data_IF_252037577114
#
_entry.id   IF_252037577114
#
_cell.length_a   1.000
_cell.length_b   1.000
_cell.length_c   1.000
_cell.angle_alpha   90.00
_cell.angle_beta   90.00
_cell.angle_gamma   90.00
#
_symmetry.space_group_name_H-M   'P 1'
#
loop_
_entity.id
_entity.type
_entity.pdbx_description
1 polymer ?
#
# COMPACT_ATOMS: atom_id res chain seq x y z
N UNK A 1 -0.66 22.14 -24.25
CA UNK A 1 -0.39 20.80 -23.65
C UNK A 1 0.61 22.04 -22.63
N UNK A 2 0.31 21.52 -21.48
CA UNK A 2 1.65 22.05 -20.69
C UNK A 2 2.05 21.06 -19.75
N UNK A 3 1.77 19.48 -19.68
CA UNK A 3 2.30 18.84 -19.14
C UNK A 3 1.79 17.41 -20.11
N UNK A 4 2.64 16.22 -20.63
CA UNK A 4 2.26 15.32 -21.14
C UNK A 4 3.03 14.12 -20.49
N UNK A 5 2.33 12.54 -19.92
CA UNK A 5 2.83 11.43 -18.72
C UNK A 5 3.40 10.79 -20.65
N UNK A 6 4.48 9.54 -19.99
CA UNK A 6 4.50 8.14 -20.89
C UNK A 6 4.99 7.22 -20.09
N UNK A 7 4.25 6.48 -20.23
CA UNK A 7 4.41 5.24 -19.79
C UNK A 7 4.16 3.79 -20.19
N UNK A 8 4.35 2.94 -20.07
CA UNK A 8 3.87 1.57 -20.68
C UNK A 8 5.64 1.33 -21.65
N UNK A 9 6.07 -0.09 -21.43
CA UNK A 9 7.12 -0.57 -21.90
C UNK A 9 8.06 -0.08 -21.15
N UNK A 10 9.19 0.21 -21.75
CA UNK A 10 10.37 1.31 -21.37
C UNK A 10 10.55 2.43 -22.54
N UNK A 11 9.67 3.95 -21.78
CA UNK A 11 9.55 4.68 -22.86
C UNK A 11 10.96 4.98 -23.24
N UNK A 12 12.45 5.03 -22.37
CA UNK A 12 13.54 5.69 -23.33
C UNK A 12 14.48 4.66 -24.45
N UNK A 13 13.66 3.49 -24.78
CA UNK A 13 14.00 2.62 -25.59
C UNK A 13 13.22 2.63 -26.56
N UNK A 14 11.84 3.69 -27.06
CA UNK A 14 10.91 3.29 -27.77
C UNK A 14 11.21 4.57 -28.44
N UNK A 15 11.97 4.63 -29.77
CA UNK A 15 12.50 5.86 -30.44
C UNK A 15 11.28 6.83 -30.78
N UNK A 16 10.17 6.14 -31.41
CA UNK A 16 8.80 6.99 -31.59
C UNK A 16 8.83 8.45 -30.95
N UNK A 17 8.99 7.77 -29.60
CA UNK A 17 8.74 8.46 -28.00
C UNK A 17 9.57 9.86 -27.70
N UNK A 18 11.05 9.67 -28.56
CA UNK A 18 12.17 10.63 -28.73
C UNK A 18 11.99 11.63 -29.73
N UNK A 19 11.04 11.32 -31.04
CA UNK A 19 10.85 12.39 -31.49
C UNK A 19 10.01 13.13 -31.36
N UNK A 20 8.93 12.36 -30.71
CA UNK A 20 7.44 13.09 -30.26
C UNK A 20 7.69 14.08 -28.76
N UNK A 21 9.37 13.83 -28.19
CA UNK A 21 9.32 14.97 -27.13
C UNK A 21 10.29 15.66 -27.50
N UNK A 22 10.77 15.67 -28.82
CA UNK A 22 11.81 16.46 -29.48
C UNK A 22 10.97 17.43 -30.30
N UNK A 23 9.82 17.22 -30.89
CA UNK A 23 8.37 17.71 -31.39
C UNK A 23 7.42 18.76 -30.47
N UNK A 24 7.53 17.81 -29.43
CA UNK A 24 6.95 19.27 -28.31
C UNK A 24 7.69 20.24 -27.38
N UNK A 25 8.90 19.83 -27.39
CA UNK A 25 10.03 20.95 -26.76
C UNK A 25 10.00 22.03 -27.90
N UNK A 26 10.38 21.36 -29.65
CA UNK A 26 10.19 22.59 -30.55
C UNK A 26 8.98 23.41 -30.74
N UNK A 27 8.20 23.12 -30.11
CA UNK A 27 6.72 23.68 -29.60
C UNK A 27 6.67 24.58 -28.85
N UNK A 28 6.97 23.44 -27.99
CA UNK A 28 6.72 24.37 -26.16
C UNK A 28 8.04 23.85 -25.30
N UNK A 29 9.20 24.55 -25.31
CA UNK A 29 10.14 24.50 -24.38
C UNK A 29 9.82 24.17 -23.10
N UNK A 30 8.62 24.94 -22.64
CA UNK A 30 8.22 24.96 -21.29
C UNK A 30 7.40 23.82 -20.55
N UNK A 31 6.95 22.52 -21.37
CA UNK A 31 6.37 21.62 -21.17
C UNK A 31 7.24 20.85 -20.37
N UNK A 32 6.31 20.43 -19.45
CA UNK A 32 7.00 19.31 -17.98
C UNK A 32 6.09 17.75 -19.16
N UNK A 33 7.15 16.99 -18.99
CA UNK A 33 7.06 15.90 -18.98
C UNK A 33 7.04 14.83 -17.44
N UNK A 34 6.53 14.16 -17.69
CA UNK A 34 6.28 12.86 -16.98
C UNK A 34 6.58 11.60 -17.58
N UNK A 35 7.80 10.66 -16.84
CA UNK A 35 8.26 9.60 -17.54
C UNK A 35 8.36 8.36 -16.33
N UNK A 36 7.59 7.39 -16.20
CA UNK A 36 7.76 6.20 -15.51
C UNK A 36 8.33 5.38 -16.57
N UNK A 37 9.71 5.25 -15.82
CA UNK A 37 10.50 4.04 -16.63
C UNK A 37 11.18 2.85 -15.38
N UNK A 38 11.54 1.88 -16.24
CA UNK A 38 12.39 0.59 -15.81
C UNK A 38 13.60 0.94 -15.21
N UNK A 39 14.24 2.15 -15.33
CA UNK A 39 15.28 2.35 -15.22
C UNK A 39 16.57 1.55 -15.71
N UNK A 40 16.43 1.24 -16.73
CA UNK A 40 17.32 -0.18 -17.67
C UNK A 40 17.98 0.96 -18.40
N UNK A 41 17.60 2.18 -18.96
CA UNK A 41 18.63 3.22 -19.97
C UNK A 41 19.28 4.10 -19.37
N UNK A 42 20.47 4.09 -19.71
CA UNK A 42 20.87 5.71 -19.26
C UNK A 42 22.33 5.50 -20.26
N UNK A 43 21.97 6.33 -21.39
CA UNK A 43 22.90 6.24 -22.61
C UNK A 43 22.80 8.04 -22.77
N UNK A 44 23.16 8.69 -23.75
CA UNK A 44 23.80 9.76 -24.37
C UNK A 44 22.28 10.21 -25.05
N UNK A 45 21.47 9.40 -25.42
CA UNK A 45 20.04 10.04 -25.98
C UNK A 45 19.50 10.30 -24.72
N UNK A 46 19.13 9.48 -24.30
CA UNK A 46 18.53 9.89 -22.92
C UNK A 46 19.05 11.11 -22.04
N UNK A 47 19.91 11.52 -21.82
CA UNK A 47 20.81 12.56 -20.78
C UNK A 47 20.48 13.83 -22.04
N UNK A 48 20.60 13.57 -23.55
CA UNK A 48 20.78 14.97 -24.02
C UNK A 48 19.01 15.00 -24.14
N UNK A 49 18.12 14.46 -23.81
CA UNK A 49 16.83 14.68 -23.91
C UNK A 49 16.36 15.44 -22.88
N UNK A 50 16.83 14.80 -21.71
CA UNK A 50 16.42 15.23 -20.26
C UNK A 50 16.92 16.56 -19.94
N UNK A 51 18.22 16.77 -20.46
CA UNK A 51 18.87 17.99 -19.98
C UNK A 51 18.38 19.17 -21.60
N UNK A 52 17.58 19.35 -22.24
CA UNK A 52 17.00 19.71 -22.97
C UNK A 52 15.50 20.32 -22.09
N UNK A 53 15.30 19.27 -21.86
CA UNK A 53 13.57 19.55 -20.92
C UNK A 53 13.03 19.67 -19.79
N UNK A 54 11.76 19.58 -19.28
CA UNK A 54 11.67 19.56 -17.46
C UNK A 54 10.80 18.55 -17.37
N UNK A 55 11.59 17.55 -17.64
CA UNK A 55 11.35 15.78 -17.21
C UNK A 55 11.52 15.75 -15.78
N UNK A 56 10.01 14.94 -15.33
CA UNK A 56 10.08 14.16 -13.76
C UNK A 56 9.99 13.02 -13.79
N UNK A 57 10.62 12.22 -13.48
CA UNK A 57 11.68 10.83 -13.05
C UNK A 57 10.77 10.20 -12.28
N UNK A 58 9.56 8.89 -12.58
CA UNK A 58 9.62 8.11 -11.68
C UNK A 58 10.31 6.15 -11.78
N UNK A 59 11.09 5.71 -11.48
CA UNK A 59 11.79 4.70 -11.60
C UNK A 59 11.29 3.55 -10.68
N UNK A 60 11.06 2.85 -11.74
CA UNK A 60 10.28 1.53 -10.78
C UNK A 60 10.86 0.62 -10.02
N UNK A 61 11.33 0.28 -8.94
CA UNK A 61 12.01 -0.48 -8.00
C UNK A 61 11.41 -1.14 -6.98
N UNK A 62 11.44 -2.86 -6.96
CA UNK A 62 10.59 -3.62 -6.25
C UNK A 62 11.35 -4.47 -5.47
N UNK A 63 12.86 -3.89 -4.85
CA UNK A 63 13.73 -4.44 -4.23
C UNK A 63 14.68 -4.02 -4.46
N UNK A 64 15.40 -3.76 -2.97
CA UNK A 64 16.71 -3.53 -2.88
C UNK A 64 18.24 -4.88 -2.43
N UNK A 65 17.17 -6.01 -2.48
CA UNK A 65 17.98 -7.25 -3.11
C UNK A 65 18.13 -7.55 -4.28
N UNK A 66 19.11 -7.59 -4.75
CA UNK A 66 19.63 -8.25 -6.14
C UNK A 66 18.45 -9.93 -6.62
N UNK A 67 18.61 -10.31 -6.03
CA UNK A 67 18.24 -11.94 -5.83
C UNK A 67 16.64 -11.78 -5.96
N UNK A 68 15.79 -11.04 -5.37
CA UNK A 68 14.65 -10.84 -5.17
C UNK A 68 14.33 -9.77 -6.00
N UNK A 69 14.70 -8.58 -6.85
CA UNK A 69 14.53 -7.71 -7.44
C UNK A 69 14.59 -8.29 -8.85
N UNK A 70 15.37 -9.45 -8.78
CA UNK A 70 15.94 -9.89 -10.96
C UNK A 70 14.48 -11.07 -10.86
N UNK A 71 14.18 -11.33 -9.67
CA UNK A 71 13.22 -12.46 -9.35
C UNK A 71 11.68 -12.16 -9.78
N UNK A 72 11.42 -10.64 -8.92
CA UNK A 72 10.24 -10.20 -9.37
C UNK A 72 10.40 -8.98 -10.71
N UNK A 73 11.40 -8.65 -11.09
CA UNK A 73 11.11 -8.12 -12.70
C UNK A 73 12.26 -8.53 -13.48
N UNK A 74 11.82 -9.38 -14.35
CA UNK A 74 12.19 -10.58 -15.35
C UNK A 74 13.35 -9.29 -16.11
N UNK A 75 14.30 -10.00 -16.52
CA UNK A 75 15.41 -9.05 -17.68
C UNK A 75 16.07 -8.20 -16.55
N UNK A 76 15.55 -7.54 -15.40
CA UNK A 76 16.13 -6.50 -14.49
C UNK A 76 17.55 -7.07 -14.53
N UNK A 77 18.58 -5.91 -14.20
CA UNK A 77 19.90 -6.38 -13.85
C UNK A 77 19.56 -5.00 -12.70
N UNK A 78 19.94 -5.90 -11.71
CA UNK A 78 20.00 -4.77 -10.24
C UNK A 78 21.12 -4.11 -9.91
N UNK A 79 22.10 -4.32 -10.31
CA UNK A 79 23.90 -2.90 -10.30
C UNK A 79 22.95 -1.97 -11.93
N UNK A 80 22.75 -2.40 -12.60
CA UNK A 80 22.82 -1.46 -13.51
C UNK A 80 21.16 -0.64 -13.07
N UNK A 81 20.50 -1.03 -12.47
CA UNK A 81 19.06 -0.16 -12.19
C UNK A 81 19.77 0.93 -11.11
N UNK A 82 20.48 0.44 -10.32
CA UNK A 82 20.78 1.27 -8.88
C UNK A 82 21.80 2.26 -9.48
N UNK A 83 22.86 2.04 -10.18
CA UNK A 83 23.56 2.60 -10.86
C UNK A 83 22.82 4.14 -11.92
N UNK A 84 21.61 3.64 -12.54
CA UNK A 84 20.97 4.73 -13.26
C UNK A 84 19.87 5.55 -11.89
N UNK A 85 19.65 4.88 -10.81
CA UNK A 85 18.56 5.78 -9.95
C UNK A 85 19.52 6.76 -9.54
N UNK A 86 20.56 6.32 -9.19
CA UNK A 86 21.99 7.37 -8.63
C UNK A 86 22.26 8.22 -9.85
N UNK A 87 22.22 7.85 -11.37
CA UNK A 87 22.44 8.98 -12.39
C UNK A 87 21.29 10.10 -12.82
N UNK A 88 20.13 9.28 -12.66
CA UNK A 88 18.66 10.34 -12.67
C UNK A 88 18.81 11.09 -11.80
N UNK A 89 18.81 10.82 -10.35
CA UNK A 89 19.18 11.34 -8.95
C UNK A 89 19.91 12.73 -9.19
N UNK A 90 21.17 12.63 -9.69
CA UNK A 90 21.83 13.27 -9.97
C UNK A 90 21.61 14.26 -10.74
N UNK A 91 20.97 14.30 -11.90
CA UNK A 91 20.27 15.00 -12.97
C UNK A 91 19.00 15.98 -12.53
N UNK A 92 18.38 15.35 -11.42
CA UNK A 92 17.17 15.75 -10.97
C UNK A 92 17.58 16.90 -9.97
N UNK A 93 18.53 16.55 -8.89
CA UNK A 93 19.00 17.63 -8.14
C UNK A 93 19.73 18.80 -8.73
N UNK A 94 20.48 18.68 -9.74
CA UNK A 94 21.19 19.66 -10.60
C UNK A 94 19.89 20.53 -11.26
N UNK A 95 18.80 20.34 -11.46
CA UNK A 95 17.75 20.98 -11.89
C UNK A 95 16.86 21.10 -10.93
N UNK A 96 17.39 21.50 -9.12
CA UNK A 96 16.62 21.42 -7.98
C UNK A 96 15.26 20.72 -8.15
N UNK A 97 15.50 19.66 -8.45
CA UNK A 97 13.95 18.26 -8.55
C UNK A 97 14.54 17.11 -7.47
N UNK A 98 13.69 16.87 -7.38
CA UNK A 98 13.92 14.82 -6.98
C UNK A 98 13.09 14.07 -7.65
N UNK A 99 13.61 12.45 -8.18
CA UNK A 99 12.72 11.86 -8.86
C UNK A 99 11.97 10.85 -7.46
N UNK A 100 11.35 9.97 -8.16
CA UNK A 100 10.57 9.51 -7.64
C UNK A 100 10.82 7.83 -7.84
N UNK A 101 10.82 7.25 -6.78
CA UNK A 101 11.20 5.67 -6.96
C UNK A 101 9.19 4.85 -6.52
N UNK A 102 8.99 4.08 -7.69
CA UNK A 102 7.66 3.45 -7.94
C UNK A 102 7.94 2.54 -7.08
N UNK A 103 7.32 1.77 -6.26
CA UNK A 103 7.45 0.65 -5.08
C UNK A 103 6.18 0.16 -5.24
N UNK A 104 6.36 -1.37 -5.67
CA UNK A 104 4.72 -2.30 -5.78
C UNK A 104 4.99 -3.14 -4.65
N UNK A 105 3.81 -3.03 -3.63
CA UNK A 105 4.05 -3.70 -2.12
C UNK A 105 3.78 -5.30 -2.44
N UNK A 106 3.57 -6.01 -2.35
CA UNK A 106 3.41 -7.43 -2.85
C UNK A 106 4.07 -8.62 -1.47
N UNK A 107 3.84 -10.05 -1.51
CA UNK A 107 3.92 -10.68 -0.67
C UNK A 107 5.12 -11.02 -0.47
N UNK A 108 6.23 -11.01 -1.29
CA UNK A 108 7.67 -11.09 -1.61
C UNK A 108 9.00 -9.91 -0.94
N UNK A 109 8.09 -9.11 -0.95
CA UNK A 109 8.71 -7.67 -0.71
C UNK A 109 8.37 -6.71 0.74
N UNK A 110 7.43 -7.02 1.07
CA UNK A 110 6.56 -5.95 2.12
C UNK A 110 7.66 -5.86 3.25
N UNK A 111 8.74 -6.66 3.41
CA UNK A 111 9.45 -6.68 4.67
C UNK A 111 10.47 -5.76 4.53
N UNK A 112 10.71 -5.36 2.94
CA UNK A 112 11.93 -4.45 2.38
C UNK A 112 11.62 -3.04 2.42
N UNK A 113 10.06 -2.69 2.56
CA UNK A 113 9.48 -1.55 2.97
C UNK A 113 10.00 -0.45 3.83
N UNK A 114 10.88 -0.70 4.64
CA UNK A 114 10.75 0.05 5.81
C UNK A 114 12.46 0.57 5.00
N UNK A 115 13.06 -0.44 4.77
CA UNK A 115 14.86 -0.13 4.20
C UNK A 115 14.65 0.79 2.75
N UNK A 116 13.43 0.11 1.93
CA UNK A 116 13.02 1.56 0.56
C UNK A 116 13.00 2.79 0.99
N UNK A 117 12.01 3.03 2.46
CA UNK A 117 11.54 4.60 2.63
C UNK A 117 13.17 4.84 3.23
N UNK A 118 13.58 4.06 4.11
CA UNK A 118 15.56 4.74 4.65
C UNK A 118 15.89 5.19 3.06
N UNK A 119 16.46 4.12 2.17
CA UNK A 119 16.96 4.57 0.83
C UNK A 119 16.14 5.90 -0.15
N UNK A 120 15.19 5.97 -0.30
CA UNK A 120 14.81 6.93 -0.54
C UNK A 120 15.25 8.14 0.32
N UNK A 121 14.81 8.17 1.46
CA UNK A 121 15.07 9.51 2.23
C UNK A 121 16.43 9.94 2.06
N UNK A 122 17.53 8.87 2.17
CA UNK A 122 19.07 8.52 1.97
C UNK A 122 19.36 9.93 0.58
N UNK A 123 18.86 9.35 -0.76
CA UNK A 123 19.59 9.39 -1.93
C UNK A 123 18.19 10.93 -2.02
N UNK A 124 17.24 11.20 -1.05
CA UNK A 124 16.61 12.59 -1.66
C UNK A 124 15.33 12.16 -3.00
N UNK A 125 14.93 11.28 -2.90
CA UNK A 125 13.73 10.94 -3.68
C UNK A 125 12.21 10.29 -3.05
N UNK A 126 11.53 11.15 -3.43
CA UNK A 126 10.14 10.45 -3.24
C UNK A 126 10.05 9.08 -3.40
N UNK A 127 8.92 8.28 -2.79
CA UNK A 127 8.80 6.96 -3.01
C UNK A 127 6.83 7.10 -3.05
N UNK A 128 6.55 6.50 -4.62
CA UNK A 128 5.07 5.97 -4.83
C UNK A 128 4.97 4.90 -4.59
N UNK A 129 4.31 4.19 -3.64
CA UNK A 129 3.49 3.12 -3.32
C UNK A 129 2.66 2.53 -3.79
N UNK A 130 2.37 1.68 -4.48
CA UNK A 130 0.87 1.07 -5.07
C UNK A 130 1.20 -0.39 -4.95
N UNK A 131 -0.16 -1.08 -4.37
CA UNK A 131 -0.27 -2.25 -3.61
C UNK A 131 -0.78 -2.96 -5.04
N UNK A 132 -0.06 -4.44 -5.02
CA UNK A 132 -0.44 -5.31 -6.00
C UNK A 132 -1.61 -6.00 -5.35
N UNK A 133 -2.83 -5.47 -6.64
CA UNK A 133 -4.03 -6.49 -6.27
C UNK A 133 -4.27 -7.77 -6.93
N UNK A 134 -3.79 -7.64 -8.31
CA UNK A 134 -3.73 -9.27 -9.15
C UNK A 134 -1.88 -9.21 -10.09
N UNK A 135 -1.94 -10.60 -10.24
CA UNK A 135 -2.46 -11.88 -9.75
C UNK A 135 -2.43 -11.93 -7.91
N UNK A 136 -4.19 -12.70 -7.21
CA UNK A 136 -4.16 -12.40 -6.05
C UNK A 136 -3.06 -13.22 -5.78
N UNK A 137 -2.32 -14.54 -5.85
CA UNK A 137 -1.52 -15.25 -5.32
C UNK A 137 -0.32 -14.20 -4.91
N UNK A 138 0.10 -13.08 -5.46
CA UNK A 138 1.37 -12.01 -5.21
C UNK A 138 0.87 -10.84 -4.38
N UNK A 139 -0.54 -10.84 -4.26
CA UNK A 139 -1.42 -9.89 -3.07
C UNK A 139 -0.82 -9.90 -1.68
N UNK A 140 -0.75 -8.76 -0.79
CA UNK A 140 -0.38 -8.80 0.27
C UNK A 140 -2.21 -9.50 0.79
N UNK A 141 -3.44 -8.57 0.21
CA UNK A 141 -4.37 -9.11 0.42
C UNK A 141 -5.05 -10.79 0.59
N UNK A 142 -4.12 -11.25 0.01
CA UNK A 142 -4.67 -13.05 -0.13
C UNK A 142 -3.91 -13.89 1.01
N UNK A 143 -2.80 -12.66 1.74
CA UNK A 143 -2.81 -12.76 3.38
C UNK A 143 -3.53 -13.49 4.18
N UNK A 144 -3.53 -14.79 5.05
CA UNK A 144 -3.86 -14.96 6.23
C UNK A 144 -3.96 -13.99 6.99
N UNK A 145 -5.08 -14.25 8.38
CA UNK A 145 -5.03 -12.91 9.44
C UNK A 145 -3.37 -12.68 10.19
N UNK A 146 -3.66 -13.87 10.67
CA UNK A 146 -2.70 -13.97 11.36
C UNK A 146 -1.01 -13.86 10.83
N UNK A 147 -0.88 -13.86 9.17
CA UNK A 147 0.44 -13.38 8.44
C UNK A 147 0.21 -11.72 8.48
N UNK A 148 -0.98 -11.29 8.56
CA UNK A 148 -1.07 -9.69 8.34
C UNK A 148 -0.88 -9.29 9.59
N UNK A 149 -0.82 -9.67 10.62
CA UNK A 149 -0.31 -9.43 12.19
C UNK A 149 0.83 -8.82 12.15
N UNK A 150 1.34 -10.23 11.41
CA UNK A 150 2.99 -10.21 11.78
C UNK A 150 3.30 -9.15 10.87
N UNK A 151 3.34 -8.81 9.71
CA UNK A 151 3.57 -7.70 8.46
C UNK A 151 3.10 -6.38 9.54
N UNK A 152 1.56 -6.33 10.36
CA UNK A 152 1.83 -5.04 11.03
C UNK A 152 2.70 -4.96 12.41
N UNK A 153 2.86 -5.97 12.94
CA UNK A 153 3.64 -5.72 13.84
C UNK A 153 5.60 -5.67 13.50
N UNK A 154 5.86 -5.91 12.62
CA UNK A 154 6.95 -5.69 11.78
C UNK A 154 7.27 -3.98 11.85
N UNK A 155 5.83 -4.00 10.92
CA UNK A 155 5.62 -2.63 10.25
C UNK A 155 5.66 -1.30 11.99
N UNK A 156 5.30 -1.57 12.86
CA UNK A 156 5.24 -1.15 14.28
C UNK A 156 6.87 -0.89 14.67
N UNK A 157 7.78 -1.59 14.76
CA UNK A 157 9.24 -1.67 14.66
C UNK A 157 9.93 0.10 14.50
N UNK A 158 9.48 0.56 12.94
CA UNK A 158 9.58 1.11 12.29
C UNK A 158 9.15 2.84 12.73
N UNK A 159 9.68 3.86 12.58
CA UNK A 159 9.17 5.34 12.73
C UNK A 159 9.55 6.03 11.51
N UNK A 160 8.66 6.79 11.07
CA UNK A 160 9.60 7.59 10.58
C UNK A 160 9.26 8.66 10.22
N UNK A 161 9.94 10.14 10.33
CA UNK A 161 9.38 11.26 10.40
C UNK A 161 9.93 12.43 9.37
N UNK A 162 8.91 13.65 9.13
CA UNK A 162 9.71 14.70 8.41
C UNK A 162 8.44 15.82 8.42
N UNK A 163 8.90 16.96 8.25
CA UNK A 163 8.77 18.08 8.49
C UNK A 163 8.02 18.36 6.66
N UNK A 164 8.77 18.36 5.72
CA UNK A 164 8.70 18.87 4.62
C UNK A 164 9.12 18.04 3.60
N UNK A 165 8.58 18.60 2.19
CA UNK A 165 9.44 17.59 1.26
C UNK A 165 9.27 16.24 0.86
N UNK A 166 10.03 15.08 0.57
CA UNK A 166 10.29 14.09 0.50
C UNK A 166 9.99 12.94 1.64
N UNK A 167 10.75 13.76 2.98
CA UNK A 167 10.55 12.94 4.30
C UNK A 167 9.27 12.60 4.91
N UNK A 168 8.40 13.72 4.64
CA UNK A 168 7.07 13.86 5.04
C UNK A 168 6.32 13.42 3.99
N UNK A 169 6.77 13.28 3.01
CA UNK A 169 5.97 12.32 1.70
C UNK A 169 6.05 11.06 2.29
N UNK A 170 7.35 10.70 2.05
CA UNK A 170 8.02 9.29 2.16
C UNK A 170 7.20 8.76 3.76
N UNK A 171 7.42 9.22 4.56
CA UNK A 171 6.92 8.68 6.29
C UNK A 171 5.35 8.79 6.04
N UNK A 172 4.44 10.07 5.45
CA UNK A 172 2.74 9.57 5.35
C UNK A 172 2.95 8.26 4.30
N UNK A 173 3.57 7.98 3.36
CA UNK A 173 3.29 6.95 2.42
C UNK A 173 3.55 5.67 3.49
N UNK A 174 4.43 5.57 4.64
CA UNK A 174 4.71 4.65 5.58
C UNK A 174 3.68 4.12 6.17
N UNK A 175 2.38 5.35 6.90
CA UNK A 175 1.91 5.20 7.74
C UNK A 175 0.79 5.02 6.84
N UNK A 176 0.58 5.77 5.62
CA UNK A 176 -1.18 4.80 5.25
C UNK A 176 -1.01 3.16 4.93
N UNK A 177 0.25 2.81 4.81
CA UNK A 177 0.47 1.28 4.25
C UNK A 177 -0.10 1.02 5.87
N UNK A 178 0.24 1.16 6.73
CA UNK A 178 -0.14 0.61 7.94
C UNK A 178 -1.24 0.89 8.28
N UNK A 179 -2.37 1.94 7.62
CA UNK A 179 -3.25 1.80 7.69
C UNK A 179 -4.47 1.14 6.82
N UNK A 180 -3.44 0.70 5.25
CA UNK A 180 -3.97 -0.40 4.57
C UNK A 180 -4.31 -1.69 5.23
N UNK A 181 -3.14 -2.22 5.68
CA UNK A 181 -2.85 -3.53 6.99
C UNK A 181 -4.36 -3.46 7.96
N UNK A 182 -4.39 -2.38 9.04
CA UNK A 182 -5.28 -1.99 9.53
C UNK A 182 -6.58 -2.40 9.33
N UNK A 183 -7.09 -2.16 8.09
CA UNK A 183 -8.32 -1.75 7.07
C UNK A 183 -8.92 -3.57 7.02
N UNK A 184 -7.66 -3.99 6.53
CA UNK A 184 -7.65 -5.16 6.35
C UNK A 184 -8.05 -6.39 7.37
N UNK A 185 -7.10 -6.14 8.51
CA UNK A 185 -7.25 -6.95 9.69
C UNK A 185 -8.87 -7.03 10.28
N UNK A 186 -9.51 -5.27 10.37
CA UNK A 186 -10.63 -5.27 10.91
C UNK A 186 -11.85 -5.68 9.71
N UNK A 187 -11.46 -5.61 8.60
CA UNK A 187 -12.85 -6.31 7.76
C UNK A 187 -12.62 -7.39 7.95
N UNK A 188 -11.73 -8.46 7.85
CA UNK A 188 -11.56 -9.66 7.76
C UNK A 188 -11.90 -10.34 9.59
N UNK A 189 -11.66 -9.71 10.49
CA UNK A 189 -11.91 -10.38 12.04
C UNK A 189 -11.79 -9.16 12.76
N UNK A 190 -12.73 -8.58 12.79
CA UNK A 190 -12.10 -7.46 13.88
C UNK A 190 -12.52 -7.58 15.72
N UNK A 191 -12.95 -8.35 15.92
CA UNK A 191 -13.03 -8.77 17.25
C UNK A 191 -11.17 -9.29 17.51
N UNK A 192 -10.57 -9.98 16.35
CA UNK A 192 -8.97 -10.47 16.28
C UNK A 192 -8.21 -8.73 16.81
N UNK A 193 -8.85 -8.28 15.62
CA UNK A 193 -7.88 -6.76 15.22
C UNK A 193 -7.92 -6.34 16.78
N UNK A 194 -8.87 -5.73 16.99
CA UNK A 194 -9.70 -5.15 18.53
C UNK A 194 -8.72 -5.58 19.32
N UNK A 195 -8.53 -7.03 19.55
CA UNK A 195 -7.45 -7.65 20.37
C UNK A 195 -5.51 -7.04 20.40
N UNK A 196 -5.55 -7.19 19.22
CA UNK A 196 -3.92 -7.04 18.78
C UNK A 196 -4.13 -5.37 19.42
N UNK A 197 -5.05 -4.66 18.52
CA UNK A 197 -4.61 -3.18 19.02
C UNK A 197 -4.55 -2.91 20.68
N UNK A 198 -5.22 -3.87 21.56
CA UNK A 198 -5.47 -3.29 22.78
C UNK A 198 -4.04 -3.37 23.45
N UNK A 199 -3.64 -5.13 23.01
CA UNK A 199 -2.14 -5.53 23.31
C UNK A 199 -1.07 -4.56 23.16
N UNK A 200 -0.91 -4.04 22.16
CA UNK A 200 -0.25 -3.09 21.37
C UNK A 200 0.00 -2.06 21.69
N UNK A 201 -1.28 -1.69 22.44
CA UNK A 201 -1.05 0.01 23.08
C UNK A 201 -0.82 0.43 24.49
N UNK A 202 -0.34 1.64 24.54
CA UNK A 202 0.34 1.66 25.66
C UNK A 202 -0.72 3.20 26.45
N UNK A 203 -1.22 3.93 25.53
CA UNK A 203 -1.81 4.63 25.90
C UNK A 203 -3.27 4.16 26.73
N UNK A 204 -3.80 4.64 27.73
CA UNK A 204 -4.70 4.33 28.47
C UNK A 204 -6.33 5.07 27.86
N UNK A 205 -6.23 6.03 27.65
CA UNK A 205 -7.22 6.69 26.45
C UNK A 205 -7.81 6.20 25.21
N UNK A 206 -6.44 5.43 24.37
CA UNK A 206 -6.69 4.60 23.80
C UNK A 206 -7.11 3.21 23.55
N UNK A 207 -7.07 3.17 25.02
CA UNK A 207 -7.50 1.75 25.19
C UNK A 207 -8.99 1.77 25.56
N UNK A 208 -9.35 2.85 26.37
CA UNK A 208 -10.36 2.76 26.87
C UNK A 208 -11.64 3.10 25.19
N UNK A 209 -11.05 3.64 24.33
CA UNK A 209 -11.55 3.73 23.12
C UNK A 209 -11.43 2.61 22.29
N UNK A 210 -10.37 2.09 22.16
CA UNK A 210 -10.48 0.33 22.03
C UNK A 210 -11.99 -0.13 22.07
N UNK A 211 -11.46 -0.42 23.81
CA UNK A 211 -12.86 -1.12 24.57
C UNK A 211 -13.89 -0.62 23.75
N UNK A 212 -14.62 0.86 23.54
CA UNK A 212 -15.54 1.22 22.97
C UNK A 212 -15.73 0.61 21.88
N UNK A 213 -14.72 1.16 20.94
CA UNK A 213 -15.22 0.32 19.51
C UNK A 213 -15.26 -1.12 19.83
N UNK A 214 -14.83 -2.37 20.73
CA UNK A 214 -14.91 -3.38 20.48
C UNK A 214 -16.99 -3.71 21.09
N UNK A 215 -16.98 -2.88 21.86
CA UNK A 215 -18.50 -3.16 22.21
C UNK A 215 -19.54 -2.15 20.93
N UNK A 216 -19.28 -1.29 20.00
CA UNK A 216 -19.84 -1.41 18.87
C UNK A 216 -19.66 -2.00 18.23
N UNK A 217 -18.67 -2.91 17.56
CA UNK A 217 -18.54 -3.70 16.59
C UNK A 217 -19.24 -4.83 16.94
N UNK A 218 -19.65 -5.25 18.34
CA UNK A 218 -20.77 -6.12 18.70
C UNK A 218 -22.03 -6.29 18.41
N UNK A 219 -22.94 -4.62 18.75
CA UNK A 219 -23.67 -4.28 18.44
C UNK A 219 -24.40 -4.29 16.78
N UNK A 220 -23.24 -3.62 16.36
CA UNK A 220 -23.10 -3.56 15.09
C UNK A 220 -23.45 -5.07 14.23
N UNK A 221 -22.09 -6.00 14.82
CA UNK A 221 -22.77 -7.59 13.90
C UNK A 221 -24.25 -7.78 14.62
N UNK A 222 -24.52 -7.59 15.64
CA UNK A 222 -25.95 -8.04 16.37
C UNK A 222 -27.06 -7.53 14.95
N UNK A 223 -26.75 -5.98 14.99
CA UNK A 223 -27.84 -5.38 13.72
C UNK A 223 -28.05 -5.91 12.73
N UNK A 224 -26.66 -6.26 11.76
CA UNK A 224 -26.22 -6.77 10.66
C UNK A 224 -26.75 -8.27 10.35
N UNK A 225 -26.69 -9.51 11.38
CA UNK A 225 -27.32 -10.29 11.44
C UNK A 225 -28.91 -10.45 11.86
N UNK A 226 -29.45 -9.55 12.21
CA UNK A 226 -31.19 -9.32 12.58
C UNK A 226 -31.59 -9.07 11.28
N UNK A 227 -31.39 -8.05 10.87
CA UNK A 227 -31.41 -7.15 9.40
C UNK A 227 -31.21 -8.64 8.04
N UNK A 228 -30.13 -9.31 8.21
CA UNK A 228 -30.03 -10.31 6.86
C UNK A 228 -30.93 -11.24 7.16
N UNK A 229 -31.21 -11.48 8.76
CA UNK A 229 -32.42 -12.52 8.75
C UNK A 229 -33.37 -12.29 8.84
N UNK A 230 -33.79 -11.31 9.00
CA UNK A 230 -35.56 -10.66 8.27
C UNK A 230 -35.16 -10.43 6.66
N UNK A 231 -34.75 -10.28 6.23
CA UNK A 231 -34.65 -10.08 4.53
C UNK A 231 -35.02 -11.62 4.21
N UNK A 232 -34.31 -12.32 4.69
CA UNK A 232 -34.07 -13.66 4.10
C UNK A 232 -35.73 -14.22 4.56
N UNK A 233 -35.90 -13.66 5.43
CA UNK A 233 -37.36 -14.25 6.10
C UNK A 233 -38.81 -13.68 5.42
N UNK A 234 -38.40 -12.49 4.60
CA UNK A 234 -39.46 -11.52 3.92
C UNK A 234 -39.44 -12.10 2.44
N UNK A 235 -37.89 -12.81 1.56
CA UNK A 235 -37.64 -13.58 0.77
C UNK A 235 -38.08 -14.60 0.48
N UNK A 236 -38.22 -15.31 1.55
CA UNK A 236 -38.68 -16.88 1.55
C UNK A 236 -40.01 -16.71 2.17
N UNK A 237 -40.90 -15.84 2.03
CA UNK A 237 -42.49 -15.69 2.50
C UNK A 237 -42.67 -16.54 3.43
N UNK A 238 -41.85 -16.67 4.83
CA UNK A 238 -42.46 -17.23 6.17
C UNK A 238 -43.05 -16.48 6.74
N UNK A 239 -44.13 -16.59 7.03
CA UNK A 239 -44.80 -15.81 8.01
C UNK A 239 -44.11 -16.10 9.83
N UNK A 240 -43.81 -15.16 10.35
CA UNK A 240 -42.71 -15.13 11.40
C UNK A 240 -44.52 -15.12 12.89
N UNK A 241 -44.80 -16.73 12.62
CA UNK A 241 -45.63 -16.78 13.61
C UNK A 241 -45.08 -16.97 15.09
N UNK A 242 -43.78 -16.67 15.28
CA UNK A 242 -43.07 -16.95 16.43
C UNK A 242 -42.27 -16.55 17.09
N UNK A 243 -42.57 -14.75 17.26
CA UNK A 243 -41.25 -13.63 17.50
C UNK A 243 -40.38 -14.36 18.50
N UNK A 244 -40.78 -14.68 19.61
CA UNK A 244 -40.37 -15.27 20.40
C UNK A 244 -39.27 -16.95 20.31
N UNK A 245 -39.27 -17.94 19.88
CA UNK A 245 -38.71 -18.43 19.22
C UNK A 245 -37.10 -18.73 18.14
N UNK A 246 -38.00 -17.05 17.17
CA UNK A 246 -36.49 -16.81 16.38
C UNK A 246 -35.72 -15.77 17.60
N UNK A 247 -36.06 -14.84 18.07
CA UNK A 247 -35.40 -14.64 19.78
C UNK A 247 -34.65 -15.23 20.41
N UNK A 248 -35.36 -16.52 20.56
CA UNK A 248 -34.58 -17.64 21.36
C UNK A 248 -33.35 -17.90 20.65
N UNK A 249 -33.46 -18.40 19.46
CA UNK A 249 -32.39 -18.84 18.53
C UNK A 249 -31.83 -18.09 18.00
N UNK A 250 -31.76 -16.65 17.78
CA UNK A 250 -30.46 -15.37 17.73
C UNK A 250 -29.82 -15.52 18.85
N UNK A 251 -30.54 -15.08 19.67
CA UNK A 251 -29.76 -15.38 20.90
C UNK A 251 -28.88 -16.54 21.67
N UNK A 252 -29.09 -17.87 21.28
CA UNK A 252 -28.38 -19.10 21.76
C UNK A 252 -26.99 -19.04 20.23
N UNK A 253 -27.24 -18.15 19.27
CA UNK A 253 -26.48 -17.86 18.21
C UNK A 253 -25.95 -17.61 18.79
N UNK A 254 -26.09 -16.05 19.39
CA UNK A 254 -24.93 -14.76 20.02
C UNK A 254 -24.36 -15.34 21.32
N UNK A 255 -25.01 -16.03 21.74
CA UNK A 255 -24.21 -16.46 23.38
C UNK A 255 -22.95 -18.08 22.58
N UNK A 256 -23.08 -18.40 21.36
CA UNK A 256 -22.43 -19.70 20.77
C UNK A 256 -21.43 -18.44 20.59
N UNK A 257 -21.40 -17.40 19.80
CA UNK A 257 -20.42 -16.50 19.30
C UNK A 257 -19.69 -16.20 20.71
N UNK A 258 -20.18 -15.78 22.04
CA UNK A 258 -19.99 -14.79 22.98
C UNK A 258 -19.11 -15.89 23.51
N UNK A 259 -19.14 -17.47 23.81
CA UNK A 259 -18.35 -18.39 24.36
C UNK A 259 -17.66 -18.69 23.35
N UNK A 260 -17.29 -18.75 22.06
CA UNK A 260 -15.73 -18.64 21.33
C UNK A 260 -14.98 -17.66 21.57
N UNK A 261 -15.77 -16.25 21.62
CA UNK A 261 -15.25 -15.22 22.05
C UNK A 261 -14.18 -15.07 22.85
N UNK A 262 -14.93 -15.37 24.19
CA UNK A 262 -14.51 -15.34 25.95
C UNK A 262 -13.74 -16.83 26.14
N UNK A 263 -13.93 -17.84 24.74
CA UNK A 263 -12.86 -19.13 25.29
C UNK A 263 -11.59 -18.43 24.97
N UNK A 264 -11.36 -17.84 23.57
CA UNK A 264 -10.50 -16.67 23.72
C UNK A 264 -9.55 -15.87 24.27
N UNK A 265 -10.54 -15.27 25.08
CA UNK A 265 -9.57 -14.37 26.05
C UNK A 265 -9.54 -14.87 27.15
N UNK A 266 -9.84 -16.19 27.44
CA UNK A 266 -9.66 -17.16 28.73
C UNK A 266 -8.36 -17.67 28.71
N UNK A 267 -7.83 -17.99 27.50
CA UNK A 267 -7.38 -18.57 27.10
C UNK A 267 -5.34 -17.51 26.79
N UNK A 268 -5.41 -16.60 27.15
CA UNK A 268 -4.37 -15.57 27.44
C UNK A 268 -4.51 -15.24 28.70
#
# INVERSE_FOLDING_TARGET
VKEAKFFGGEPFLIDVYHDIWDKMLEINPSIEFFVITNGSVWNNRVRNLIEKGHFEIAISIDSLQKEKLEKIRKHAKFETLIANIHNFNKYAQKHGRAISLSFTLQKENWDEFPDMIKFCNEIGAFIFVSYLEWPENFSIADLTYDELVEIRKYMDQFEFSGLTGYKKHNAKCYEDFKTYLDNFLEKNNVSRYLEYRLENTQSKQLKNKIYSDMSKSYDDLKQELEDKMNQYFIEKQIELTNSEEFKLKLDQLLQVFQQEDKKYLISL
#
